data_IF_531599494781
#
_entry.id   IF_531599494781
#
_cell.length_a   1.000
_cell.length_b   1.000
_cell.length_c   1.000
_cell.angle_alpha   90.00
_cell.angle_beta   90.00
_cell.angle_gamma   90.00
#
_symmetry.space_group_name_H-M   'P 1'
#
loop_
_entity.id
_entity.type
_entity.pdbx_description
1 polymer ?
#
# COMPACT_ATOMS: atom_id res chain seq x y z
N UNK A 1 16.86 -14.40 -23.75
CA UNK A 1 18.17 -14.90 -23.94
C UNK A 1 18.99 -15.70 -22.64
N UNK A 2 18.74 -16.98 -22.68
CA UNK A 2 19.91 -17.86 -21.69
C UNK A 2 19.60 -17.89 -20.80
N UNK A 3 19.85 -18.62 -19.83
CA UNK A 3 20.43 -20.49 -19.56
C UNK A 3 19.83 -21.30 -18.55
N UNK A 4 19.11 -22.31 -18.71
CA UNK A 4 19.46 -23.50 -18.18
C UNK A 4 19.75 -24.05 -17.02
N UNK A 5 18.88 -24.77 -16.39
CA UNK A 5 18.84 -25.75 -15.02
C UNK A 5 20.09 -26.66 -14.94
N UNK A 6 20.98 -26.74 -13.93
CA UNK A 6 21.71 -27.88 -13.84
C UNK A 6 20.82 -28.99 -12.86
N UNK A 7 21.08 -30.16 -12.92
CA UNK A 7 20.41 -31.20 -11.83
C UNK A 7 22.08 -31.46 -11.08
N UNK A 8 21.13 -31.78 -9.47
CA UNK A 8 22.41 -32.23 -8.71
C UNK A 8 22.23 -33.91 -8.98
N UNK A 9 23.90 -34.36 -8.91
CA UNK A 9 23.82 -36.05 -8.65
C UNK A 9 23.70 -36.14 -7.37
N UNK A 10 23.42 -37.35 -6.75
CA UNK A 10 23.00 -37.64 -5.19
C UNK A 10 24.45 -38.77 -4.30
N UNK A 11 24.13 -38.52 -3.27
CA UNK A 11 25.10 -38.53 -2.49
C UNK A 11 25.73 -39.69 -2.15
N UNK A 12 27.02 -39.89 -1.41
CA UNK A 12 27.21 -41.59 -1.22
C UNK A 12 28.16 -41.51 0.41
N UNK A 13 27.85 -42.33 1.27
CA UNK A 13 27.96 -42.26 2.64
C UNK A 13 29.27 -42.99 2.86
N UNK A 14 29.70 -42.69 4.19
CA UNK A 14 30.24 -43.49 5.75
C UNK A 14 32.09 -43.06 5.14
N UNK A 15 32.67 -42.74 6.71
CA UNK A 15 32.54 -43.55 7.98
C UNK A 15 32.25 -42.98 9.10
N UNK A 16 31.92 -43.63 10.03
CA UNK A 16 31.68 -43.14 11.70
C UNK A 16 33.29 -43.83 12.29
N UNK A 17 33.87 -42.92 13.27
CA UNK A 17 34.33 -43.75 14.52
C UNK A 17 34.04 -42.95 15.95
N UNK A 18 33.83 -43.91 17.26
CA UNK A 18 33.38 -43.32 18.09
C UNK A 18 33.93 -42.67 19.01
N UNK A 19 34.04 -43.00 20.49
CA UNK A 19 33.35 -41.65 21.24
C UNK A 19 34.25 -41.25 22.57
N UNK A 20 33.91 -40.41 23.04
CA UNK A 20 34.71 -39.48 24.26
C UNK A 20 33.66 -39.17 25.11
N UNK A 21 33.86 -38.74 26.50
CA UNK A 21 32.66 -38.56 27.11
C UNK A 21 32.53 -37.06 27.48
N UNK A 22 31.73 -36.68 28.78
CA UNK A 22 31.16 -35.31 28.76
C UNK A 22 31.95 -34.36 29.22
N UNK A 23 31.75 -33.03 28.76
CA UNK A 23 31.72 -31.79 29.80
C UNK A 23 30.82 -30.88 29.92
N UNK A 24 29.92 -30.94 30.73
CA UNK A 24 28.69 -30.02 31.08
C UNK A 24 29.69 -28.30 31.22
N UNK A 25 29.11 -27.54 30.71
CA UNK A 25 28.96 -26.41 30.90
C UNK A 25 28.04 -25.46 30.27
N UNK A 26 26.83 -24.88 31.22
CA UNK A 26 25.96 -24.18 31.08
C UNK A 26 26.29 -22.94 30.40
N UNK A 27 26.29 -22.88 28.78
CA UNK A 27 26.18 -21.39 28.73
C UNK A 27 25.10 -21.02 27.59
N UNK A 28 24.03 -20.11 28.10
CA UNK A 28 22.98 -19.40 27.71
C UNK A 28 23.46 -18.71 26.37
N UNK A 29 22.76 -19.41 25.36
CA UNK A 29 23.17 -18.65 23.89
C UNK A 29 22.34 -17.09 23.47
N UNK A 30 23.10 -16.15 24.46
CA UNK A 30 22.70 -15.29 24.37
C UNK A 30 23.04 -14.51 22.47
N UNK A 31 21.31 -14.12 21.99
CA UNK A 31 21.26 -13.71 20.45
C UNK A 31 22.23 -12.85 20.51
N UNK A 32 23.21 -13.42 19.60
CA UNK A 32 23.44 -11.78 18.85
C UNK A 32 23.26 -11.21 18.03
N UNK A 33 22.41 -9.80 18.80
CA UNK A 33 22.10 -8.41 17.90
C UNK A 33 22.37 -8.05 16.89
N UNK A 34 22.89 -8.23 15.39
CA UNK A 34 24.01 -7.44 14.76
C UNK A 34 22.66 -6.03 14.78
N UNK A 35 22.76 -5.22 16.11
CA UNK A 35 22.59 -3.71 15.75
C UNK A 35 23.71 -2.87 14.11
N UNK A 36 23.55 -2.49 12.99
CA UNK A 36 23.71 -2.06 12.41
C UNK A 36 23.57 -0.27 12.61
N UNK A 37 24.52 0.66 12.59
CA UNK A 37 24.11 2.07 12.40
C UNK A 37 24.81 2.66 11.45
N UNK A 38 23.69 3.25 10.67
CA UNK A 38 24.05 3.72 9.53
C UNK A 38 24.43 4.99 9.50
N UNK A 39 25.58 5.32 9.88
CA UNK A 39 26.03 6.90 9.83
C UNK A 39 27.04 7.57 8.62
N UNK A 40 26.26 7.68 7.38
CA UNK A 40 26.65 8.62 6.49
C UNK A 40 26.05 9.33 5.86
N UNK A 41 26.74 10.19 5.22
CA UNK A 41 25.83 11.55 4.29
C UNK A 41 25.74 10.92 2.69
N UNK A 42 25.87 10.19 2.50
CA UNK A 42 25.73 9.42 1.27
C UNK A 42 25.75 7.21 1.59
N UNK A 43 24.86 6.77 1.50
CA UNK A 43 24.89 5.71 1.56
C UNK A 43 23.77 4.73 0.90
N UNK A 44 24.18 3.89 -0.51
CA UNK A 44 23.31 2.80 -0.76
C UNK A 44 23.60 1.18 0.35
N UNK A 45 22.32 1.11 1.27
CA UNK A 45 22.36 0.26 1.94
C UNK A 45 21.66 -1.11 1.21
N UNK A 46 22.84 -2.02 1.06
CA UNK A 46 22.22 -3.31 0.57
C UNK A 46 22.65 -4.21 1.72
N UNK A 47 21.30 -4.77 2.02
CA UNK A 47 21.43 -6.11 2.83
C UNK A 47 20.83 -7.54 2.76
N UNK A 48 22.10 -8.19 2.00
CA UNK A 48 21.78 -9.72 1.33
C UNK A 48 22.33 -10.47 2.31
N UNK A 49 21.50 -11.43 2.47
CA UNK A 49 21.67 -12.87 3.18
C UNK A 49 22.47 -13.71 2.98
N UNK A 50 23.95 -14.08 2.76
CA UNK A 50 24.90 -15.09 2.35
C UNK A 50 23.77 -16.18 2.91
N UNK A 51 24.59 -17.29 1.50
CA UNK A 51 24.14 -19.09 2.21
C UNK A 51 24.69 -19.62 3.17
N UNK A 52 24.83 -18.80 3.85
CA UNK A 52 25.41 -19.76 5.45
C UNK A 52 24.55 -20.14 6.37
N UNK A 53 23.78 -21.31 6.75
CA UNK A 53 22.91 -21.47 8.54
C UNK A 53 22.03 -20.52 8.90
N UNK A 54 20.66 -20.95 8.78
CA UNK A 54 19.67 -19.73 8.94
C UNK A 54 20.20 -19.66 10.65
N UNK A 55 19.95 -18.31 10.88
CA UNK A 55 19.74 -17.21 12.19
C UNK A 55 18.33 -16.53 11.59
N UNK A 56 17.09 -17.27 12.13
CA UNK A 56 16.03 -16.24 12.45
C UNK A 56 16.34 -14.93 13.41
N UNK A 57 17.22 -14.14 12.41
CA UNK A 57 17.59 -12.76 13.53
C UNK A 57 16.87 -11.66 12.70
N UNK A 58 15.71 -11.24 13.61
CA UNK A 58 15.00 -9.97 13.46
C UNK A 58 16.43 -9.01 12.98
N UNK A 59 16.05 -8.32 12.18
CA UNK A 59 16.85 -7.36 11.17
C UNK A 59 16.43 -6.07 11.85
N UNK A 60 17.42 -5.43 12.41
CA UNK A 60 16.69 -3.87 12.84
C UNK A 60 17.95 -2.77 12.75
N UNK A 61 17.65 -1.94 11.40
CA UNK A 61 18.06 -0.80 11.09
C UNK A 61 17.49 -0.02 11.58
N UNK A 62 18.80 0.80 13.00
CA UNK A 62 18.37 2.03 13.48
C UNK A 62 18.70 3.19 12.41
N UNK A 63 18.31 4.14 12.28
CA UNK A 63 18.81 5.56 11.28
C UNK A 63 19.16 6.68 12.45
N UNK A 64 20.25 7.22 13.12
CA UNK A 64 20.37 8.27 13.61
C UNK A 64 20.18 10.16 12.52
N UNK A 65 19.99 9.80 11.57
CA UNK A 65 19.78 11.15 10.78
C UNK A 65 19.55 10.77 9.57
N UNK A 66 19.72 11.64 8.17
CA UNK A 66 19.25 11.55 7.45
C UNK A 66 20.01 10.71 6.12
N UNK A 67 19.41 9.74 5.46
CA UNK A 67 19.88 9.11 4.64
C UNK A 67 19.09 9.60 3.26
N UNK A 68 20.16 10.42 2.23
CA UNK A 68 20.27 10.53 1.07
C UNK A 68 20.04 9.97 -0.47
N UNK A 69 18.65 9.85 -0.97
CA UNK A 69 18.96 8.83 -2.21
C UNK A 69 19.74 9.23 -3.47
N UNK A 70 20.58 8.83 -4.10
CA UNK A 70 21.65 8.93 -4.81
C UNK A 70 21.23 9.86 -6.09
N UNK A 71 21.93 10.58 -6.72
CA UNK A 71 21.70 11.29 -7.77
C UNK A 71 22.77 10.89 -8.89
N UNK A 72 22.46 10.60 -10.22
CA UNK A 72 21.38 10.70 -11.02
C UNK A 72 20.40 8.97 -10.72
N UNK A 73 19.08 9.68 -10.56
CA UNK A 73 18.46 7.88 -10.81
C UNK A 73 18.48 7.31 -11.85
N UNK A 74 19.25 7.58 -12.84
CA UNK A 74 19.95 6.80 -13.72
C UNK A 74 20.51 5.90 -13.74
N UNK A 75 20.20 4.15 -12.83
CA UNK A 75 21.02 2.88 -12.98
C UNK A 75 20.34 2.66 -11.42
N UNK A 76 20.22 2.93 -10.24
CA UNK A 76 19.66 2.63 -9.78
C UNK A 76 17.93 2.15 -9.51
N UNK A 77 17.44 1.10 -10.03
CA UNK A 77 16.20 0.34 -9.71
C UNK A 77 15.35 0.53 -8.48
N UNK A 78 16.56 0.30 -7.39
CA UNK A 78 16.06 0.28 -6.25
C UNK A 78 17.06 1.21 -4.75
N UNK A 79 16.35 1.90 -4.17
CA UNK A 79 17.46 2.56 -3.40
C UNK A 79 17.77 1.95 -2.09
N UNK A 80 16.51 1.78 -1.30
CA UNK A 80 17.06 1.17 0.30
C UNK A 80 16.44 -0.53 -0.38
N UNK A 81 17.09 -1.52 -0.15
CA UNK A 81 16.33 -3.13 -0.58
C UNK A 81 16.67 -3.91 0.68
N UNK A 82 15.71 -4.54 1.23
CA UNK A 82 15.21 -5.37 1.76
C UNK A 82 14.73 -6.52 1.27
N UNK A 83 15.70 -7.87 1.04
CA UNK A 83 15.51 -8.92 -0.37
C UNK A 83 15.45 -10.38 0.05
N UNK A 84 14.55 -11.01 0.74
CA UNK A 84 14.48 -12.19 1.16
C UNK A 84 14.70 -11.82 2.51
N UNK A 85 14.11 -11.20 3.52
CA UNK A 85 14.46 -11.18 4.86
C UNK A 85 13.41 -11.26 5.81
N UNK A 86 13.22 -11.64 7.00
CA UNK A 86 12.20 -11.76 7.69
C UNK A 86 12.31 -11.21 8.94
N UNK A 87 11.18 -10.19 9.37
CA UNK A 87 11.46 -9.29 10.57
C UNK A 87 12.42 -8.77 10.23
N UNK A 88 12.06 -7.30 9.57
CA UNK A 88 13.01 -6.15 9.41
C UNK A 88 11.98 -4.96 10.52
N UNK A 89 12.88 -4.18 10.53
CA UNK A 89 12.45 -2.99 11.54
C UNK A 89 13.75 -1.95 11.15
N UNK A 90 13.38 -0.74 10.62
CA UNK A 90 13.98 0.46 10.36
C UNK A 90 12.91 1.40 10.97
N UNK A 91 13.99 1.83 11.87
CA UNK A 91 13.77 3.00 13.51
C UNK A 91 14.15 4.19 13.53
N UNK A 92 13.84 5.31 13.44
CA UNK A 92 14.29 6.32 13.34
C UNK A 92 14.47 7.33 12.11
N UNK A 93 15.25 8.31 12.56
CA UNK A 93 15.69 9.41 11.06
C UNK A 93 14.66 9.31 10.00
N UNK A 94 15.51 9.97 9.10
CA UNK A 94 14.97 10.28 7.80
C UNK A 94 14.99 9.97 6.78
N UNK A 95 14.78 9.27 5.20
CA UNK A 95 14.85 8.73 4.47
C UNK A 95 14.34 10.28 3.61
N UNK A 96 15.37 10.78 2.60
CA UNK A 96 15.19 11.79 1.96
C UNK A 96 15.37 11.21 0.34
N UNK A 97 14.65 10.76 -0.43
CA UNK A 97 14.35 10.19 -1.38
C UNK A 97 14.46 11.30 -2.79
N UNK A 98 14.96 12.67 -2.66
CA UNK A 98 15.61 13.23 -3.48
C UNK A 98 14.57 13.85 -4.60
N UNK A 99 13.44 13.48 -4.65
CA UNK A 99 12.64 12.88 -5.48
C UNK A 99 12.75 13.82 -7.22
N UNK A 100 13.11 15.29 -7.07
CA UNK A 100 12.60 16.38 -7.73
C UNK A 100 12.96 15.78 -9.40
N UNK A 101 14.00 14.83 -9.62
CA UNK A 101 14.07 14.24 -10.55
C UNK A 101 13.31 13.38 -10.96
N UNK A 102 12.68 12.70 -10.40
CA UNK A 102 11.91 11.58 -10.79
C UNK A 102 10.58 12.00 -11.04
N UNK A 103 9.88 13.26 -10.21
CA UNK A 103 8.59 13.85 -10.33
C UNK A 103 8.83 14.76 -11.89
N UNK A 104 9.93 15.48 -12.18
CA UNK A 104 10.35 15.99 -13.64
C UNK A 104 10.12 14.62 -15.05
N UNK A 105 11.21 13.86 -14.49
CA UNK A 105 10.78 12.34 -15.49
C UNK A 105 9.01 12.31 -15.48
N UNK A 106 8.09 12.17 -14.74
CA UNK A 106 7.07 11.82 -14.80
C UNK A 106 5.74 12.32 -15.55
N UNK A 107 5.90 14.16 -14.94
CA UNK A 107 5.54 15.34 -15.74
C UNK A 107 5.94 15.10 -17.33
N UNK A 108 7.52 14.87 -17.68
CA UNK A 108 7.65 14.71 -19.03
C UNK A 108 7.46 13.21 -19.92
N UNK A 109 6.28 13.03 -19.47
CA UNK A 109 6.02 11.85 -20.05
C UNK A 109 6.46 10.43 -20.06
N UNK A 110 7.89 10.83 -19.34
CA UNK A 110 8.21 9.55 -19.19
C UNK A 110 7.97 7.69 -18.79
N UNK A 111 7.22 8.17 -18.69
CA UNK A 111 6.40 6.40 -18.19
C UNK A 111 7.58 5.36 -17.73
N UNK A 112 7.51 4.38 -18.20
CA UNK A 112 8.25 2.87 -18.46
C UNK A 112 9.73 3.47 -17.91
N UNK A 113 10.44 4.50 -18.45
CA UNK A 113 11.23 4.67 -18.33
C UNK A 113 12.15 5.82 -16.98
N UNK A 114 11.04 5.97 -16.05
CA UNK A 114 11.12 6.16 -14.78
C UNK A 114 11.70 5.26 -13.63
N UNK A 115 12.46 4.76 -12.88
CA UNK A 115 12.50 3.88 -11.88
C UNK A 115 11.03 3.49 -11.36
N UNK A 116 11.48 2.08 -11.73
CA UNK A 116 9.64 1.13 -10.79
C UNK A 116 9.91 0.91 -9.46
N UNK A 117 8.38 1.05 -8.62
CA UNK A 117 8.35 0.83 -7.59
C UNK A 117 8.48 -0.54 -6.98
N UNK A 118 8.43 -0.79 -5.48
CA UNK A 118 8.59 -2.21 -4.67
C UNK A 118 7.92 -3.43 -4.95
N UNK A 119 8.51 -4.24 -4.73
CA UNK A 119 7.34 -5.90 -5.32
C UNK A 119 6.96 -6.18 -3.78
N UNK A 120 6.00 -6.67 -3.64
CA UNK A 120 5.12 -7.82 -2.95
C UNK A 120 5.66 -8.06 -1.30
N UNK A 121 5.51 -7.90 -0.60
CA UNK A 121 5.88 -8.04 1.15
C UNK A 121 4.51 -8.78 2.24
N UNK A 122 5.53 -9.28 2.79
CA UNK A 122 4.06 -9.81 4.21
C UNK A 122 4.70 -9.62 5.44
N UNK A 123 4.08 -9.26 6.43
CA UNK A 123 4.11 -9.37 7.52
C UNK A 123 4.78 -7.61 7.83
N UNK A 124 4.29 -6.65 7.26
CA UNK A 124 5.02 -5.39 7.15
C UNK A 124 4.65 -4.53 8.09
N UNK A 125 5.33 -3.55 9.14
CA UNK A 125 4.64 -2.58 10.25
C UNK A 125 5.01 -1.11 9.37
N UNK A 126 4.24 -0.54 9.56
CA UNK A 126 4.93 1.04 9.24
C UNK A 126 4.09 1.80 10.50
N UNK A 127 4.44 2.34 11.32
CA UNK A 127 4.23 3.32 12.63
C UNK A 127 5.21 4.10 12.87
N UNK A 128 4.33 5.32 13.06
CA UNK A 128 4.46 6.70 13.80
C UNK A 128 5.42 7.27 12.42
N UNK A 129 5.04 6.85 11.51
CA UNK A 129 5.63 7.47 9.90
C UNK A 129 5.22 8.61 9.40
N UNK A 130 6.00 9.64 9.14
CA UNK A 130 5.63 10.99 8.25
C UNK A 130 6.39 10.76 6.82
N UNK A 131 5.15 11.32 6.08
CA UNK A 131 5.56 11.00 4.26
C UNK A 131 5.27 11.82 3.93
N UNK A 132 5.99 12.93 3.36
CA UNK A 132 5.75 14.25 2.65
C UNK A 132 6.41 14.65 1.56
N UNK A 133 5.28 15.39 0.62
CA UNK A 133 5.62 15.74 -0.59
C UNK A 133 4.82 16.76 -1.33
N UNK A 134 5.22 17.86 -1.99
CA UNK A 134 4.72 18.52 -2.07
C UNK A 134 2.97 18.10 -3.01
N UNK A 135 1.60 19.38 -2.60
CA UNK A 135 0.77 18.79 -3.20
C UNK A 135 0.39 18.67 -4.65
N UNK A 136 0.94 19.31 -5.53
CA UNK A 136 1.10 19.28 -6.74
C UNK A 136 2.12 18.64 -7.32
N UNK A 137 2.75 17.11 -6.48
CA UNK A 137 3.66 16.13 -6.92
C UNK A 137 3.27 15.45 -7.89
N UNK A 138 2.90 14.81 -8.87
CA UNK A 138 2.71 13.93 -9.73
C UNK A 138 3.03 12.93 -9.01
N UNK A 139 1.93 11.72 -8.90
CA UNK A 139 2.22 10.26 -8.45
C UNK A 139 3.12 10.21 -7.47
N UNK A 140 2.87 10.95 -6.29
CA UNK A 140 3.68 10.79 -5.01
C UNK A 140 2.62 10.10 -4.27
N UNK A 141 2.45 8.73 -4.18
CA UNK A 141 2.07 8.09 -3.66
C UNK A 141 2.13 8.38 -2.17
N UNK A 142 1.51 8.08 -0.77
CA UNK A 142 2.50 7.86 0.15
C UNK A 142 2.84 6.35 0.09
N UNK A 143 1.87 5.73 0.88
CA UNK A 143 2.15 4.11 0.75
C UNK A 143 1.21 3.97 -0.07
N UNK A 144 2.09 2.78 -1.29
CA UNK A 144 2.01 2.15 -2.03
C UNK A 144 2.08 0.37 -1.79
N UNK A 145 0.79 -0.65 -1.68
CA UNK A 145 0.68 -1.60 -1.29
C UNK A 145 0.35 -2.53 -2.31
N UNK A 146 0.96 -3.37 -3.40
CA UNK A 146 0.72 -4.28 -4.14
C UNK A 146 1.31 -5.31 -3.72
N UNK A 147 0.17 -6.74 -4.15
CA UNK A 147 0.61 -8.51 -4.00
C UNK A 147 1.46 -8.16 -2.51
N UNK A 148 0.82 -7.29 -1.68
CA UNK A 148 1.47 -8.16 -0.23
C UNK A 148 0.15 -7.96 0.58
N UNK A 149 0.94 -8.67 1.87
CA UNK A 149 -0.10 -9.01 3.09
C UNK A 149 0.00 -9.02 4.75
N UNK A 150 -1.09 -8.94 5.24
CA UNK A 150 -0.95 -8.86 6.88
C UNK A 150 0.01 -7.50 6.65
N UNK A 151 -0.36 -6.35 6.69
CA UNK A 151 0.17 -5.11 6.31
C UNK A 151 -0.81 -3.89 7.75
N UNK A 152 0.30 -3.77 8.84
CA UNK A 152 -0.08 -2.98 9.48
C UNK A 152 0.48 -1.62 9.48
N UNK A 153 -0.68 -0.20 9.06
CA UNK A 153 -0.17 1.31 9.20
C UNK A 153 -0.34 2.01 10.17
N UNK A 154 0.16 2.43 11.56
CA UNK A 154 -0.59 3.00 12.57
C UNK A 154 -0.05 4.37 12.53
N UNK A 155 -0.42 5.31 13.22
CA UNK A 155 -0.18 6.60 13.46
C UNK A 155 0.68 7.31 12.91
N UNK A 156 0.45 7.53 11.43
CA UNK A 156 0.96 7.81 10.33
C UNK A 156 0.76 9.14 9.52
N UNK A 157 1.57 9.88 9.20
CA UNK A 157 0.71 11.34 8.79
C UNK A 157 1.41 11.45 7.50
N UNK A 158 0.30 11.58 6.61
CA UNK A 158 0.84 11.34 4.89
C UNK A 158 0.61 12.98 4.03
N UNK A 159 1.00 13.43 3.53
CA UNK A 159 0.49 14.54 3.05
C UNK A 159 1.91 14.57 1.73
N UNK A 160 0.94 14.30 1.07
CA UNK A 160 1.55 14.25 -1.10
C UNK A 160 0.89 14.31 -2.19
N UNK A 161 1.28 14.41 -3.31
CA UNK A 161 0.12 15.43 -4.08
C UNK A 161 -0.44 13.90 -5.31
N UNK A 162 -0.62 12.51 -4.60
CA UNK A 162 -1.26 11.41 -5.18
C UNK A 162 -2.13 10.63 -4.05
N UNK A 163 -2.70 9.29 -4.30
CA UNK A 163 -3.00 8.86 -2.80
C UNK A 163 -1.90 8.88 -1.51
N UNK A 164 -2.93 8.87 -0.45
CA UNK A 164 -2.47 8.70 0.60
C UNK A 164 -1.77 7.49 0.74
N UNK A 165 -2.75 6.52 1.09
CA UNK A 165 -2.41 5.33 1.16
C UNK A 165 -3.11 4.41 -0.37
N UNK A 166 -2.38 3.49 -0.98
CA UNK A 166 -3.22 2.85 -2.04
C UNK A 166 -3.13 1.62 -2.06
N UNK A 167 -3.81 0.98 -1.95
CA UNK A 167 -4.24 -0.61 -1.67
C UNK A 167 -4.20 -1.23 -3.76
N UNK A 168 -3.82 -1.80 -4.22
CA UNK A 168 -3.94 -2.34 -5.42
C UNK A 168 -3.88 -4.27 -5.27
N UNK A 169 -4.19 -4.89 -6.98
CA UNK A 169 -3.90 -5.82 -7.21
C UNK A 169 -2.93 -6.72 -5.81
N UNK A 170 -3.86 -7.98 -5.56
CA UNK A 170 -3.17 -8.71 -4.64
C UNK A 170 -2.96 -8.83 -3.15
N UNK A 171 -3.34 -7.55 -2.86
CA UNK A 171 -3.47 -6.99 -1.71
C UNK A 171 -4.10 -8.00 -0.60
N UNK A 172 -4.38 -8.07 0.47
CA UNK A 172 -4.64 -8.98 1.49
C UNK A 172 -4.52 -8.41 3.00
N UNK A 173 -5.40 -8.56 3.82
CA UNK A 173 -5.10 -8.49 5.17
C UNK A 173 -4.41 -6.73 5.50
N UNK A 174 -4.67 -6.00 5.32
CA UNK A 174 -3.99 -4.98 5.76
C UNK A 174 -5.03 -3.81 6.74
N UNK A 175 -4.28 -3.61 7.98
CA UNK A 175 -5.10 -2.64 8.95
C UNK A 175 -4.16 -0.96 8.84
N UNK A 176 -5.19 -0.09 8.95
CA UNK A 176 -4.99 1.02 8.63
C UNK A 176 -5.33 1.55 10.09
N UNK A 177 -4.59 2.43 10.88
CA UNK A 177 -5.29 2.72 12.22
C UNK A 177 -4.68 4.32 12.18
N UNK A 178 -5.32 5.37 12.54
CA UNK A 178 -4.44 6.78 13.22
C UNK A 178 -4.02 7.02 12.54
N UNK A 179 -4.29 7.34 11.17
CA UNK A 179 -3.51 8.27 9.97
C UNK A 179 -4.57 9.25 9.77
N UNK A 180 -3.38 10.42 9.89
CA UNK A 180 -3.61 11.66 9.22
C UNK A 180 -3.05 11.56 7.08
N UNK A 181 -4.15 12.06 6.36
CA UNK A 181 -3.75 12.53 5.26
C UNK A 181 -4.13 13.76 4.97
N UNK A 182 -3.30 14.18 4.37
CA UNK A 182 -3.66 15.67 3.56
C UNK A 182 -2.30 16.91 3.48
N UNK A 183 -1.82 17.38 2.37
CA UNK A 183 -2.65 16.90 0.82
C UNK A 183 -3.09 15.72 0.10
N UNK A 184 -3.42 15.42 -1.00
CA UNK A 184 -3.34 14.17 -1.70
C UNK A 184 -4.75 13.58 -1.74
N UNK A 185 -4.81 12.57 -2.20
CA UNK A 185 -6.08 11.68 -3.29
C UNK A 185 -6.54 11.13 -2.46
N UNK A 186 -6.54 11.18 -1.14
CA UNK A 186 -7.02 10.26 0.08
C UNK A 186 -6.69 8.81 0.03
N UNK A 187 -7.67 8.16 0.91
CA UNK A 187 -7.16 6.43 0.82
C UNK A 187 -8.06 5.36 -0.51
N UNK A 188 -6.80 5.19 -1.09
CA UNK A 188 -7.71 4.42 -2.41
C UNK A 188 -7.44 2.76 -2.18
N UNK A 189 -8.64 2.14 -2.66
CA UNK A 189 -8.27 0.60 -3.42
C UNK A 189 -8.37 1.28 -5.06
N UNK A 190 -7.32 0.33 -5.75
CA UNK A 190 -7.27 0.15 -6.80
C UNK A 190 -6.01 1.45 -7.48
N UNK A 191 -6.15 1.81 -8.79
CA UNK A 191 -6.74 1.10 -9.28
C UNK A 191 -6.93 -0.51 -10.06
N UNK A 192 -7.67 -0.73 -10.22
CA UNK A 192 -7.74 -2.46 -11.11
C UNK A 192 -8.77 -2.38 -11.59
N UNK A 193 -8.03 -3.55 -12.36
CA UNK A 193 -9.25 -4.21 -14.02
C UNK A 193 -8.43 -3.66 -15.12
N UNK A 194 -6.99 -2.58 -15.05
CA UNK A 194 -6.79 -2.06 -16.40
C UNK A 194 -6.04 -3.46 -17.20
N UNK A 195 -5.36 -4.39 -16.26
CA UNK A 195 -4.83 -5.73 -17.18
C UNK A 195 -5.75 -6.73 -16.83
N UNK A 196 -5.39 -7.76 -17.94
CA UNK A 196 -5.82 -9.11 -17.63
C UNK A 196 -5.41 -10.05 -16.33
N UNK A 197 -4.32 -9.48 -15.66
CA UNK A 197 -4.26 -9.93 -14.29
C UNK A 197 -4.90 -10.28 -12.88
N UNK A 198 -5.82 -11.09 -13.12
CA UNK A 198 -7.22 -11.03 -12.19
C UNK A 198 -6.51 -11.55 -10.58
N UNK A 199 -6.39 -10.77 -9.81
CA UNK A 199 -5.95 -10.47 -8.68
C UNK A 199 -7.40 -9.49 -7.28
N UNK A 200 -7.19 -10.13 -6.29
CA UNK A 200 -8.13 -9.72 -5.42
C UNK A 200 -7.57 -8.77 -4.40
N UNK A 201 -8.25 -7.79 -3.90
CA UNK A 201 -8.34 -7.01 -2.76
C UNK A 201 -9.27 -7.18 -1.86
N UNK A 202 -8.51 -8.22 -0.51
CA UNK A 202 -9.51 -8.70 0.59
C UNK A 202 -8.96 -7.53 2.00
N UNK A 203 -10.05 -7.76 2.83
CA UNK A 203 -9.46 -8.16 4.26
C UNK A 203 -8.97 -6.47 4.99
N UNK A 204 -9.34 -5.58 4.30
CA UNK A 204 -9.06 -4.10 4.41
C UNK A 204 -10.32 -3.24 5.44
N UNK A 205 -9.11 -3.29 6.99
CA UNK A 205 -9.43 -2.28 7.70
C UNK A 205 -9.18 -1.18 7.97
N UNK A 206 -9.88 0.13 7.80
CA UNK A 206 -9.32 1.78 8.02
C UNK A 206 -10.21 2.13 8.85
N UNK A 207 -9.29 2.62 10.14
CA UNK A 207 -9.97 3.29 11.43
C UNK A 207 -9.67 4.11 11.83
N UNK A 208 -10.07 4.80 12.83
CA UNK A 208 -10.12 6.42 13.44
C UNK A 208 -8.38 7.23 12.51
N UNK A 209 -8.91 7.54 11.32
CA UNK A 209 -8.10 8.36 10.20
C UNK A 209 -8.81 9.58 9.59
N UNK A 210 -8.16 10.67 10.31
CA UNK A 210 -8.23 11.71 9.49
C UNK A 210 -7.90 11.92 8.04
N UNK A 211 -9.00 12.68 7.07
CA UNK A 211 -8.39 13.07 5.90
C UNK A 211 -8.52 14.80 5.74
N UNK A 212 -8.11 15.21 5.06
CA UNK A 212 -8.09 17.07 5.32
C UNK A 212 -7.38 17.68 4.20
N UNK A 213 -8.27 18.29 3.52
CA UNK A 213 -8.13 18.78 2.18
C UNK A 213 -7.39 17.85 0.97
N UNK A 214 -8.14 16.72 1.48
CA UNK A 214 -7.66 15.80 -0.33
C UNK A 214 -8.46 15.81 -0.99
N UNK A 215 -8.21 15.25 -2.22
CA UNK A 215 -9.46 15.33 -3.34
C UNK A 215 -10.14 14.37 -3.57
N UNK A 216 -9.97 13.23 -2.92
CA UNK A 216 -11.17 12.18 -2.42
C UNK A 216 -10.76 12.01 -0.83
N UNK A 217 -11.99 11.21 -0.20
CA UNK A 217 -12.12 10.77 1.39
C UNK A 217 -11.37 9.55 0.93
N UNK A 218 -12.51 8.38 1.19
CA UNK A 218 -12.26 6.88 0.93
C UNK A 218 -12.80 6.80 -0.42
N UNK A 219 -11.40 6.03 -1.50
CA UNK A 219 -11.94 5.63 -2.81
C UNK A 219 -11.97 4.27 -3.32
N UNK A 220 -13.06 3.83 -3.94
CA UNK A 220 -12.39 2.34 -4.76
C UNK A 220 -12.88 2.22 -6.09
N UNK A 221 -11.46 2.37 -7.33
CA UNK A 221 -11.66 2.65 -8.43
C UNK A 221 -11.39 1.58 -9.25
N UNK A 222 -11.95 1.43 -10.35
CA UNK A 222 -11.68 0.26 -11.13
C UNK A 222 -12.13 0.91 -12.73
N UNK A 223 -11.18 0.22 -13.31
CA UNK A 223 -11.76 0.54 -14.91
C UNK A 223 -12.57 0.06 -15.80
N UNK A 224 -13.05 0.45 -16.74
CA UNK A 224 -14.48 -0.21 -16.79
C UNK A 224 -13.86 -1.22 -18.40
N UNK A 225 -12.98 -2.11 -18.06
CA UNK A 225 -13.04 -3.24 -19.10
C UNK A 225 -13.61 -4.58 -18.44
N UNK A 226 -13.69 -5.03 -19.32
CA UNK A 226 -13.95 -6.22 -19.30
C UNK A 226 -13.31 -7.66 -18.02
N UNK A 227 -12.26 -7.10 -17.73
CA UNK A 227 -11.36 -8.11 -16.65
C UNK A 227 -11.89 -8.37 -15.37
N UNK A 228 -11.63 -9.59 -15.03
CA UNK A 228 -11.69 -9.86 -13.83
C UNK A 228 -11.33 -9.85 -12.42
N UNK A 229 -11.77 -9.75 -11.36
CA UNK A 229 -11.52 -9.64 -9.84
C UNK A 229 -12.11 -9.17 -9.04
N UNK A 230 -11.68 -8.71 -7.74
CA UNK A 230 -12.16 -8.64 -6.67
C UNK A 230 -12.00 -7.30 -5.93
N UNK A 231 -12.82 -6.73 -5.28
CA UNK A 231 -12.85 -6.17 -3.70
C UNK A 231 -13.92 -6.53 -2.75
N UNK A 232 -13.33 -7.00 -1.16
CA UNK A 232 -14.05 -7.61 -0.93
C UNK A 232 -13.58 -7.32 0.85
N UNK A 233 -14.79 -7.43 1.36
CA UNK A 233 -14.45 -7.22 3.02
C UNK A 233 -13.41 -5.78 3.47
N UNK A 234 -14.06 -4.64 2.88
CA UNK A 234 -13.60 -3.19 3.15
C UNK A 234 -14.55 -2.92 4.24
N UNK A 235 -13.55 -2.15 5.92
CA UNK A 235 -14.45 -1.81 6.40
C UNK A 235 -13.22 -0.38 7.23
N UNK A 236 -14.59 0.70 6.84
CA UNK A 236 -14.15 1.99 6.81
C UNK A 236 -15.10 2.67 8.57
N UNK A 237 -14.07 3.02 9.15
CA UNK A 237 -14.80 3.07 11.09
C UNK A 237 -13.63 4.73 11.16
N UNK A 238 -14.53 5.06 12.09
CA UNK A 238 -14.25 6.10 12.95
C UNK A 238 -13.33 7.47 11.77
N UNK A 239 -14.13 7.90 10.86
CA UNK A 239 -13.30 8.20 9.76
C UNK A 239 -13.80 10.41 10.10
N UNK A 240 -12.91 10.95 10.01
CA UNK A 240 -12.92 12.65 10.56
C UNK A 240 -12.77 13.05 9.05
N UNK A 241 -13.80 14.13 7.94
CA UNK A 241 -13.06 14.70 7.09
C UNK A 241 -13.56 16.25 7.04
N UNK A 242 -12.32 16.95 6.54
CA UNK A 242 -12.21 17.85 6.61
C UNK A 242 -11.88 19.06 5.24
N UNK A 243 -12.79 19.71 4.42
CA UNK A 243 -12.77 19.90 3.29
C UNK A 243 -12.37 19.12 2.27
N UNK A 244 -12.84 17.74 2.27
CA UNK A 244 -12.34 16.45 0.99
C UNK A 244 -13.58 16.92 -0.11
N UNK A 245 -12.92 16.91 -1.30
CA UNK A 245 -13.81 17.34 -2.43
C UNK A 245 -14.96 15.98 -2.93
N UNK A 246 -14.59 14.93 -2.49
CA UNK A 246 -15.19 13.63 -3.26
C UNK A 246 -15.15 12.81 -2.07
N UNK A 247 -15.55 12.96 -0.75
CA UNK A 247 -15.63 11.81 0.78
C UNK A 247 -15.73 10.79 0.45
N UNK A 248 -16.97 9.82 0.13
CA UNK A 248 -16.69 8.69 -0.15
C UNK A 248 -17.26 8.48 -1.87
N UNK A 249 -16.57 7.68 -2.56
CA UNK A 249 -16.59 7.27 -3.83
C UNK A 249 -16.13 6.15 -3.87
N UNK A 250 -17.43 5.30 -5.00
CA UNK A 250 -16.81 4.34 -5.48
C UNK A 250 -17.18 4.71 -7.47
N UNK A 251 -16.06 4.41 -8.02
CA UNK A 251 -15.58 4.38 -9.39
C UNK A 251 -15.42 3.84 -10.39
N UNK A 252 -16.29 2.36 -10.99
CA UNK A 252 -15.96 1.44 -11.59
C UNK A 252 -15.64 1.95 -13.55
N UNK A 253 -15.41 3.43 -13.65
CA UNK A 253 -15.29 4.00 -14.58
C UNK A 253 -14.48 4.44 -14.49
N UNK A 254 -13.29 4.53 -13.92
CA UNK A 254 -12.22 5.12 -13.62
C UNK A 254 -11.42 4.97 -14.97
N UNK A 255 -10.88 6.44 -15.75
CA UNK A 255 -10.33 6.83 -16.67
C UNK A 255 -9.42 8.00 -16.71
N UNK A 256 -7.86 7.57 -15.82
CA UNK A 256 -7.41 9.13 -15.78
C UNK A 256 -6.93 9.53 -16.90
N UNK A 257 -7.31 10.80 -16.63
CA UNK A 257 -6.46 11.96 -18.04
C UNK A 257 -7.88 11.68 -18.49
N UNK A 258 -8.87 10.95 -18.80
CA UNK A 258 -10.37 11.34 -19.96
C UNK A 258 -9.60 10.73 -20.80
N UNK A 259 -8.83 9.92 -21.18
CA UNK A 259 -8.15 9.76 -22.45
C UNK A 259 -8.07 8.46 -23.34
N UNK A 260 -9.31 7.73 -23.96
CA UNK A 260 -8.93 6.13 -24.50
C UNK A 260 -9.98 5.61 -23.51
N UNK A 261 -11.03 6.58 -23.02
CA UNK A 261 -11.84 5.69 -21.29
C UNK A 261 -12.50 4.17 -22.40
N UNK A 262 -12.27 3.01 -21.58
CA UNK A 262 -13.20 1.89 -21.81
C UNK A 262 -14.78 1.73 -21.63
N UNK A 263 -15.74 1.42 -21.56
CA UNK A 263 -17.02 1.84 -22.08
C UNK A 263 -17.60 0.07 -21.83
N UNK A 264 -16.98 -0.90 -21.46
CA UNK A 264 -17.02 -2.65 -21.89
C UNK A 264 -18.07 -2.68 -20.06
N UNK A 265 -17.88 -2.13 -19.39
CA UNK A 265 -18.40 -2.15 -18.00
C UNK A 265 -16.96 -2.95 -16.94
N UNK A 266 -16.91 -2.33 -15.53
CA UNK A 266 -16.08 -2.98 -15.08
C UNK A 266 -16.68 -4.26 -14.67
N UNK A 267 -15.05 -5.39 -14.92
CA UNK A 267 -15.78 -6.95 -14.68
C UNK A 267 -14.62 -7.26 -12.93
N UNK A 268 -14.55 -5.97 -12.41
CA UNK A 268 -14.61 -6.13 -10.54
C UNK A 268 -15.69 -6.42 -10.54
N UNK A 269 -15.80 -7.41 -9.14
CA UNK A 269 -16.78 -7.42 -8.51
C UNK A 269 -16.54 -6.17 -7.13
N UNK A 270 -17.00 -6.03 -6.35
CA UNK A 270 -16.94 -4.77 -5.42
C UNK A 270 -18.29 -5.21 -4.54
N UNK A 271 -17.74 -6.01 -3.27
CA UNK A 271 -19.09 -6.75 -2.22
C UNK A 271 -18.15 -6.12 -0.72
N UNK A 272 -19.13 -6.43 0.40
CA UNK A 272 -18.99 -6.59 1.53
C UNK A 272 -17.96 -4.71 2.35
N UNK A 273 -18.80 -3.73 1.57
CA UNK A 273 -18.36 -2.49 1.88
C UNK A 273 -18.52 -1.97 3.08
N UNK A 274 -18.28 -1.70 4.25
CA UNK A 274 -18.97 -0.92 4.98
C UNK A 274 -18.07 0.39 5.65
N UNK A 275 -19.28 1.48 5.88
CA UNK A 275 -18.98 2.35 6.68
C UNK A 275 -19.72 3.18 7.32
N UNK A 276 -18.87 3.04 8.67
CA UNK A 276 -19.24 3.56 9.99
C UNK A 276 -18.93 4.71 10.92
N UNK A 277 -19.74 5.44 11.26
CA UNK A 277 -18.77 6.94 11.52
C UNK A 277 -17.81 7.51 11.23
N UNK A 278 -18.57 7.76 9.69
CA UNK A 278 -17.87 8.73 9.40
C UNK A 278 -18.23 10.27 8.86
N UNK A 279 -17.76 11.25 9.63
CA UNK A 279 -18.03 12.40 10.06
C UNK A 279 -17.12 13.61 9.18
N UNK A 280 -17.64 14.36 9.01
CA UNK A 280 -17.11 15.83 8.78
C UNK A 280 -17.28 16.81 7.76
N UNK A 281 -16.64 17.47 7.19
CA UNK A 281 -17.21 18.27 5.63
C UNK A 281 -16.39 17.93 4.42
N UNK A 282 -17.26 18.42 3.36
CA UNK A 282 -16.99 18.10 2.07
C UNK A 282 -16.74 19.79 1.43
N UNK A 283 -16.07 19.17 0.21
CA UNK A 283 -15.65 20.77 -0.13
C UNK A 283 -16.69 20.51 -1.72
N UNK A 284 -17.45 19.82 -1.65
CA UNK A 284 -18.32 19.98 -3.05
C UNK A 284 -19.47 19.19 -2.50
N UNK A 285 -20.69 19.71 -3.53
CA UNK A 285 -22.18 19.32 -3.21
C UNK A 285 -22.50 17.98 -2.92
N UNK A 286 -21.82 16.64 -3.41
CA UNK A 286 -22.21 15.44 -3.15
C UNK A 286 -20.66 14.58 -2.65
N UNK A 287 -21.26 14.36 -1.63
CA UNK A 287 -20.17 14.09 -0.14
C UNK A 287 -20.09 12.45 -0.68
N UNK A 288 -21.31 11.70 -1.21
CA UNK A 288 -20.91 10.24 -1.31
C UNK A 288 -21.62 9.83 -3.06
N UNK A 289 -20.84 8.86 -3.75
CA UNK A 289 -20.95 8.11 -5.04
C UNK A 289 -20.65 7.25 -5.64
N UNK A 290 -21.55 6.06 -5.25
CA UNK A 290 -21.33 4.92 -6.10
C UNK A 290 -21.53 5.04 -7.63
N UNK A 291 -20.60 4.85 -8.20
CA UNK A 291 -20.70 4.66 -9.81
C UNK A 291 -20.60 3.30 -10.19
N UNK A 292 -21.26 2.16 -9.74
CA UNK A 292 -20.86 1.16 -10.08
C UNK A 292 -21.63 0.36 -11.11
N UNK A 293 -20.95 -0.77 -12.04
CA UNK A 293 -20.70 -1.30 -13.27
C UNK A 293 -22.26 -2.46 -13.23
N UNK A 294 -22.93 -1.86 -14.14
CA UNK A 294 -23.84 -2.41 -14.50
C UNK A 294 -23.62 -4.06 -14.64
N UNK A 295 -22.93 -4.85 -14.84
CA UNK A 295 -22.04 -5.54 -15.39
C UNK A 295 -21.87 -6.24 -14.13
N UNK A 296 -21.03 -5.81 -13.05
CA UNK A 296 -20.94 -6.47 -11.72
C UNK A 296 -21.09 -5.26 -10.87
N UNK A 297 -22.37 -4.90 -10.32
CA UNK A 297 -23.29 -4.34 -9.51
C UNK A 297 -22.25 -4.11 -8.17
N UNK A 298 -22.39 -3.28 -7.29
CA UNK A 298 -21.86 -3.49 -5.81
C UNK A 298 -23.21 -4.07 -5.12
N UNK A 299 -22.09 -4.82 -4.29
CA UNK A 299 -23.43 -5.91 -3.57
C UNK A 299 -22.84 -5.38 -1.62
N UNK A 300 -23.66 -5.88 -0.81
CA UNK A 300 -23.45 -5.42 0.21
C UNK A 300 -22.66 -4.22 0.57
N UNK A 301 -22.55 -3.19 0.15
CA UNK A 301 -22.36 -1.48 0.54
C UNK A 301 -23.32 -1.46 1.58
N UNK A 302 -22.92 -1.23 3.21
CA UNK A 302 -23.51 -0.58 4.19
C UNK A 302 -22.79 0.77 4.81
N UNK A 303 -23.91 1.38 5.14
CA UNK A 303 -23.44 3.08 5.87
C UNK A 303 -24.38 2.88 7.28
N UNK A 304 -23.75 3.45 8.17
CA UNK A 304 -24.31 3.53 9.37
C UNK A 304 -23.92 4.77 10.22
N UNK A 305 -24.27 5.51 11.33
CA UNK A 305 -24.50 6.06 12.10
C UNK A 305 -23.95 7.85 11.17
N UNK A 306 -22.97 8.55 12.39
CA UNK A 306 -22.88 10.01 11.76
C UNK A 306 -22.42 10.27 10.51
N UNK A 307 -23.34 10.92 9.93
CA UNK A 307 -23.05 11.60 8.47
C UNK A 307 -22.54 12.85 8.28
N UNK A 308 -21.73 12.73 7.12
CA UNK A 308 -20.71 13.80 6.68
C UNK A 308 -22.04 15.08 6.70
N UNK A 309 -21.29 16.44 7.00
CA UNK A 309 -22.41 17.50 6.76
C UNK A 309 -22.01 18.12 4.99
N UNK A 310 -22.73 17.97 4.32
CA UNK A 310 -22.84 18.28 3.07
C UNK A 310 -24.30 19.36 2.66
N UNK A 311 -24.06 20.21 1.61
CA UNK A 311 -24.96 20.96 0.87
C UNK A 311 -26.09 19.83 0.18
N UNK A 312 -25.30 18.65 -0.56
CA UNK A 312 -26.82 17.78 -0.17
C UNK A 312 -26.00 16.06 -0.72
N UNK A 313 -27.24 15.42 -0.23
CA UNK A 313 -26.63 13.61 -0.42
C UNK A 313 -27.61 13.66 -1.79
N UNK A 314 -26.86 12.84 -2.81
CA UNK A 314 -27.25 12.66 -4.02
C UNK A 314 -26.58 11.51 -4.13
N UNK A 315 -27.65 10.22 -3.82
CA UNK A 315 -27.61 8.80 -4.24
C UNK A 315 -28.11 8.78 -5.96
N UNK A 316 -27.06 8.64 -7.11
CA UNK A 316 -27.06 8.26 -7.76
C UNK A 316 -27.40 7.17 -8.70
N UNK A 317 -28.51 6.37 -9.32
CA UNK A 317 -28.19 4.90 -9.83
C UNK A 317 -28.18 3.92 -8.72
N UNK A 318 -29.22 3.63 -8.15
CA UNK A 318 -29.33 2.56 -7.24
C UNK A 318 -31.36 1.97 -7.51
N UNK A 319 -30.66 1.30 -8.65
CA UNK A 319 -32.21 0.37 -9.44
C UNK A 319 -31.69 -0.73 -8.43
N UNK A 320 -31.37 -1.55 -7.67
CA UNK A 320 -31.14 -2.77 -6.56
C UNK A 320 -30.23 -2.55 -5.17
N UNK A 321 -30.74 -1.54 -4.49
CA UNK A 321 -30.44 -2.31 -2.97
C UNK A 321 -32.17 -1.83 -2.51
N UNK A 322 -31.98 -3.24 -2.13
CA UNK A 322 -32.93 -3.77 -1.28
C UNK A 322 -32.68 -3.89 -0.27
N UNK A 323 -33.23 -3.10 0.99
CA UNK A 323 -33.06 -2.86 2.48
C UNK A 323 -31.45 -2.23 2.62
N UNK A 324 -31.71 -1.09 3.22
CA UNK A 324 -31.01 -0.11 3.95
C UNK A 324 -30.80 1.41 3.98
N UNK A 325 -31.68 1.91 4.30
CA UNK A 325 -32.45 2.84 4.75
C UNK A 325 -33.30 3.32 6.16
N UNK A 326 -32.59 2.93 7.21
CA UNK A 326 -33.63 3.32 8.20
C UNK A 326 -32.95 4.69 8.18
N UNK A 327 -33.78 5.43 8.56
CA UNK A 327 -33.20 6.85 8.72
C UNK A 327 -34.14 7.02 9.93
#
# INVERSE_FOLDING_TARGET
>A
MAMRSWSTPPAKRRKATAPSKPLRRNAAASAMRSQRTVTSRQAMATCRRSRRTATTGAVSVSIAGTVLAPVPYAGAQLWIVFQNVDGVSVIGGTLDGRGQAYWACRRAGGGSSCPAATRASTGVAIVDTVVSAPGDSPNTDGIHIKQSSDITIRNAVVGTGDDCISMVEGSSDVWIQGVTCGPGHGISIGSLGDTPEQVAVRNITVKAVTLAGTTNGLRIKSWAKANSGLVDGVAFSDVVMRNVRNPIIVDQNYCPGNVSCPTEGSGIKITNVSYTDVEGTSATSVAVRFDCSPSQPCTGITMRNKLLKCLRFLLWKLDKITHLLKI
#
